data_IF_057921653560
#
_entry.id   IF_057921653560
#
_cell.length_a   1.000
_cell.length_b   1.000
_cell.length_c   1.000
_cell.angle_alpha   90.00
_cell.angle_beta   90.00
_cell.angle_gamma   90.00
#
_symmetry.space_group_name_H-M   'P 1'
#
loop_
_entity.id
_entity.type
_entity.pdbx_description
1 polymer ?
#
# COMPACT_ATOMS: atom_id res chain seq x y z
N UNK A 1 -1.92 -3.89 33.73
CA UNK A 1 -2.99 -3.45 34.46
C UNK A 1 -3.82 -2.72 32.92
N UNK A 2 -3.26 -2.16 31.89
CA UNK A 2 -3.93 -1.54 30.71
C UNK A 2 -5.10 -2.49 30.10
N UNK A 3 -4.02 -3.73 29.84
CA UNK A 3 -4.31 -5.30 28.83
C UNK A 3 -5.77 -5.90 30.40
N UNK A 4 -5.39 -5.56 30.77
CA UNK A 4 -6.77 -6.77 32.31
C UNK A 4 -7.83 -5.63 31.90
N UNK A 5 -7.88 -4.73 31.67
CA UNK A 5 -8.86 -3.58 31.50
C UNK A 5 -9.71 -4.01 30.11
N UNK A 6 -8.95 -4.16 29.48
CA UNK A 6 -9.24 -4.20 28.19
C UNK A 6 -9.91 -5.60 28.10
N UNK A 7 -9.43 -6.56 28.16
CA UNK A 7 -9.87 -8.17 28.49
C UNK A 7 -11.25 -8.30 29.21
N UNK A 8 -11.16 -7.33 30.00
CA UNK A 8 -12.55 -7.19 31.06
C UNK A 8 -13.68 -6.57 30.50
N UNK A 9 -13.00 -5.29 29.94
CA UNK A 9 -14.20 -4.68 29.56
C UNK A 9 -14.85 -4.67 27.82
N UNK A 10 -14.23 -5.19 27.27
CA UNK A 10 -14.47 -5.71 26.00
C UNK A 10 -15.29 -7.26 26.09
N UNK A 11 -14.43 -7.78 26.50
CA UNK A 11 -14.52 -9.56 26.39
C UNK A 11 -14.06 -10.06 25.27
N UNK A 12 -14.06 -11.45 25.14
CA UNK A 12 -13.33 -12.26 24.29
C UNK A 12 -14.22 -12.28 22.80
N UNK A 13 -15.15 -12.10 22.49
CA UNK A 13 -16.30 -12.23 21.49
C UNK A 13 -15.96 -10.85 20.90
N UNK A 14 -15.99 -9.74 21.66
CA UNK A 14 -16.06 -8.41 20.97
C UNK A 14 -14.33 -8.49 20.45
N UNK A 15 -13.67 -8.55 21.20
CA UNK A 15 -11.61 -8.50 20.36
C UNK A 15 -11.70 -8.95 19.62
N UNK A 16 -12.51 -10.59 19.36
CA UNK A 16 -12.40 -11.21 17.95
C UNK A 16 -12.91 -10.62 16.93
N UNK A 17 -14.23 -10.17 17.35
CA UNK A 17 -15.28 -8.93 16.22
C UNK A 17 -13.99 -8.05 15.32
N UNK A 18 -13.81 -6.83 16.68
CA UNK A 18 -12.92 -6.26 15.97
C UNK A 18 -11.43 -5.98 15.45
N UNK A 19 -11.26 -7.51 15.29
CA UNK A 19 -10.17 -7.95 14.34
C UNK A 19 -10.48 -8.88 12.97
N UNK A 20 -11.51 -9.29 13.34
CA UNK A 20 -12.19 -9.67 11.96
C UNK A 20 -12.87 -8.64 11.27
N UNK A 21 -13.21 -7.67 11.69
CA UNK A 21 -13.69 -6.54 11.38
C UNK A 21 -12.45 -5.69 10.14
N UNK A 22 -11.29 -5.39 11.13
CA UNK A 22 -10.25 -5.44 10.46
C UNK A 22 -9.58 -5.74 9.16
N UNK A 23 -9.42 -7.19 9.41
CA UNK A 23 -9.47 -7.86 8.23
C UNK A 23 -10.30 -7.54 7.22
N UNK A 24 -11.44 -7.87 7.47
CA UNK A 24 -12.46 -7.69 6.53
C UNK A 24 -12.64 -6.41 5.46
N UNK A 25 -12.14 -5.13 6.27
CA UNK A 25 -11.91 -3.50 5.77
C UNK A 25 -10.57 -3.74 5.01
N UNK A 26 -9.57 -4.76 5.14
CA UNK A 26 -8.50 -4.58 4.36
C UNK A 26 -8.76 -5.33 3.13
N UNK A 27 -9.45 -6.67 3.27
CA UNK A 27 -9.55 -7.37 2.19
C UNK A 27 -10.92 -6.31 1.02
N UNK A 28 -11.83 -5.85 1.66
CA UNK A 28 -12.44 -4.94 0.47
C UNK A 28 -11.23 -3.85 0.16
N UNK A 29 -10.45 -3.60 0.81
CA UNK A 29 -9.38 -2.50 0.43
C UNK A 29 -8.51 -3.30 -0.93
N UNK A 30 -8.26 -3.99 -0.20
CA UNK A 30 -7.44 -4.69 -1.82
C UNK A 30 -8.38 -5.51 -2.96
N UNK A 31 -9.52 -5.79 -2.44
CA UNK A 31 -10.37 -6.02 -3.65
C UNK A 31 -10.68 -4.42 -4.73
N UNK A 32 -10.71 -3.09 -4.01
CA UNK A 32 -10.60 -1.44 -4.64
C UNK A 32 -9.52 -1.53 -5.50
N UNK A 33 -8.09 -1.65 -4.70
CA UNK A 33 -6.76 -1.89 -5.27
C UNK A 33 -6.66 -2.85 -6.89
N UNK A 34 -7.37 -4.25 -6.76
CA UNK A 34 -7.27 -5.05 -7.33
C UNK A 34 -8.47 -4.66 -8.60
N UNK A 35 -9.29 -3.72 -8.65
CA UNK A 35 -10.33 -3.09 -9.57
C UNK A 35 -9.13 -2.33 -10.11
N UNK A 36 -8.11 -1.30 -9.99
CA UNK A 36 -7.62 -0.16 -10.86
C UNK A 36 -6.30 -0.77 -11.29
N UNK A 37 -6.67 -0.97 -13.04
CA UNK A 37 -5.10 -2.03 -13.35
C UNK A 37 -3.46 -1.19 -13.40
N UNK A 38 -3.96 0.29 -12.88
CA UNK A 38 -2.44 1.00 -12.21
C UNK A 38 -1.90 0.41 -11.14
N UNK A 39 -2.22 -0.51 -10.39
CA UNK A 39 -1.69 -1.03 -8.76
C UNK A 39 -1.69 -2.13 -9.13
N UNK A 40 -1.02 -2.71 -8.18
CA UNK A 40 -0.47 -4.45 -7.83
C UNK A 40 -0.39 -4.60 -6.00
N UNK A 41 -1.43 -5.52 -5.74
CA UNK A 41 -0.96 -6.43 -5.00
C UNK A 41 0.92 -6.89 -5.32
N UNK A 42 1.46 -6.61 -3.71
CA UNK A 42 3.04 -7.47 -3.86
C UNK A 42 3.10 -8.56 -2.94
N UNK A 43 2.25 -9.30 -2.13
CA UNK A 43 2.39 -9.89 -1.36
C UNK A 43 0.54 -10.41 -0.80
N UNK A 44 0.18 -11.46 -0.68
CA UNK A 44 -1.03 -11.89 -0.26
C UNK A 44 -1.66 -11.07 1.06
N UNK A 45 -2.77 -10.40 1.57
CA UNK A 45 -3.13 -10.13 2.13
C UNK A 45 -3.83 -10.63 3.05
N UNK A 46 -2.55 -11.21 4.45
CA UNK A 46 -3.50 -12.25 5.31
C UNK A 46 -4.01 -11.69 6.73
N UNK A 47 -3.81 -10.44 7.17
CA UNK A 47 -4.38 -9.83 8.26
C UNK A 47 -4.54 -8.07 7.60
N UNK A 48 -4.72 -7.74 8.22
CA UNK A 48 -5.69 -6.05 8.43
C UNK A 48 -4.67 -5.01 7.83
N UNK A 49 -3.38 -5.55 6.94
CA UNK A 49 -2.33 -4.92 5.93
C UNK A 49 -2.28 -5.29 4.62
N UNK A 50 -2.69 -4.53 3.66
CA UNK A 50 -2.63 -4.20 2.11
C UNK A 50 -1.14 -3.76 1.93
N UNK A 51 -0.03 -4.71 1.20
CA UNK A 51 0.90 -4.28 0.36
C UNK A 51 0.45 -4.02 -0.78
N UNK A 52 0.53 -2.71 -1.43
CA UNK A 52 0.27 -2.54 -3.11
C UNK A 52 1.30 -1.40 -3.83
N UNK A 53 1.41 -1.37 -4.93
CA UNK A 53 2.44 -0.70 -5.73
C UNK A 53 1.50 -0.06 -6.77
N UNK A 54 1.88 0.90 -7.57
CA UNK A 54 1.60 0.93 -8.73
C UNK A 54 2.78 -0.04 -9.80
N UNK A 55 1.54 -0.49 -10.67
CA UNK A 55 2.06 -1.60 -12.06
C UNK A 55 3.13 -1.08 -12.77
N UNK A 56 4.34 -1.29 -13.30
CA UNK A 56 5.38 -1.15 -14.30
C UNK A 56 4.56 -0.70 -15.68
N UNK A 57 3.76 -1.35 -16.02
CA UNK A 57 2.90 -1.09 -17.27
C UNK A 57 2.44 0.64 -17.21
N UNK A 58 1.76 1.22 -16.07
CA UNK A 58 1.07 2.38 -15.82
C UNK A 58 1.96 3.32 -15.91
N UNK A 59 3.46 3.17 -16.22
CA UNK A 59 4.13 4.45 -16.20
C UNK A 59 4.65 4.39 -17.81
N UNK A 60 3.87 5.30 -18.49
CA UNK A 60 4.48 5.64 -19.83
C UNK A 60 6.11 5.94 -19.66
N UNK A 61 7.16 5.09 -20.36
CA UNK A 61 8.26 5.37 -20.48
C UNK A 61 8.46 5.79 -22.01
N UNK A 62 8.54 7.55 -22.52
CA UNK A 62 9.00 7.92 -23.58
C UNK A 62 10.42 7.21 -23.89
N UNK A 63 9.90 6.91 -24.90
CA UNK A 63 10.73 5.64 -25.71
C UNK A 63 11.68 6.65 -26.34
N UNK A 64 11.71 7.53 -25.97
CA UNK A 64 13.02 8.67 -27.03
C UNK A 64 14.37 9.35 -26.42
N UNK A 65 14.24 8.71 -25.06
CA UNK A 65 15.77 9.39 -24.71
C UNK A 65 16.55 8.20 -24.09
N UNK A 66 17.65 8.22 -25.07
CA UNK A 66 18.67 7.41 -25.00
C UNK A 66 19.08 7.51 -23.49
N UNK A 67 19.23 6.00 -22.19
CA UNK A 67 19.32 6.11 -21.11
C UNK A 67 19.01 7.11 -19.95
N UNK A 68 17.80 7.75 -19.90
CA UNK A 68 17.33 8.42 -18.62
C UNK A 68 18.55 7.91 -17.64
N UNK A 69 19.77 8.97 -17.30
CA UNK A 69 20.71 8.80 -16.40
C UNK A 69 20.37 9.73 -15.01
N UNK A 70 19.84 9.28 -14.04
CA UNK A 70 19.80 10.30 -12.68
C UNK A 70 21.36 9.51 -11.67
N UNK A 71 22.14 10.64 -11.40
CA UNK A 71 23.16 10.28 -10.92
C UNK A 71 24.09 9.56 -11.63
N UNK A 72 24.23 9.52 -12.93
CA UNK A 72 24.94 8.44 -13.17
C UNK A 72 24.86 6.91 -13.59
N UNK A 73 23.80 6.65 -12.78
CA UNK A 73 23.27 5.32 -13.23
C UNK A 73 22.41 4.58 -14.08
N UNK A 74 22.95 3.75 -14.51
CA UNK A 74 21.46 3.48 -15.60
C UNK A 74 20.55 2.81 -15.09
N UNK A 75 19.27 3.87 -15.44
CA UNK A 75 18.12 3.15 -14.65
C UNK A 75 17.56 2.00 -14.92
N UNK A 76 17.62 1.04 -13.72
CA UNK A 76 16.91 -0.43 -13.81
C UNK A 76 14.70 0.40 -13.94
N UNK A 77 14.20 -0.45 -14.89
CA UNK A 77 12.59 -0.56 -14.65
C UNK A 77 11.88 0.07 -13.45
N UNK A 78 12.74 -0.96 -12.59
CA UNK A 78 12.39 -1.00 -11.20
C UNK A 78 12.59 0.14 -10.14
N UNK A 79 13.59 0.61 -10.77
CA UNK A 79 13.96 1.84 -9.97
C UNK A 79 13.05 3.48 -10.41
N UNK A 80 12.41 3.18 -11.39
CA UNK A 80 11.66 4.20 -11.73
C UNK A 80 10.04 4.02 -10.93
N UNK A 81 9.67 3.18 -10.82
CA UNK A 81 8.49 2.01 -10.23
C UNK A 81 8.48 2.72 -8.17
N UNK A 82 9.66 1.97 -8.21
CA UNK A 82 10.36 2.54 -6.73
C UNK A 82 10.24 4.01 -7.01
N UNK A 83 10.65 5.12 -7.44
CA UNK A 83 10.34 6.45 -7.24
C UNK A 83 9.37 6.80 -8.01
N UNK A 84 8.53 6.59 -8.35
CA UNK A 84 6.70 6.82 -8.28
C UNK A 84 5.76 6.81 -7.30
N UNK A 85 6.26 5.54 -7.01
CA UNK A 85 5.48 5.10 -6.11
C UNK A 85 6.12 5.89 -4.69
N UNK A 86 7.04 6.32 -4.40
CA UNK A 86 7.67 7.07 -3.52
C UNK A 86 7.08 8.63 -3.63
N UNK A 87 6.84 8.86 -4.70
CA UNK A 87 6.25 10.63 -5.13
C UNK A 87 4.77 10.54 -4.75
N UNK A 88 3.72 9.18 -5.15
CA UNK A 88 2.52 9.14 -4.81
C UNK A 88 2.40 9.17 -3.22
N UNK A 89 3.40 8.52 -2.75
CA UNK A 89 3.20 7.61 -0.93
C UNK A 89 3.17 9.44 -0.10
N UNK A 90 4.35 10.72 -0.72
CA UNK A 90 4.55 11.29 -0.32
C UNK A 90 3.83 12.70 -0.33
N UNK A 91 2.69 12.35 -1.71
CA UNK A 91 1.92 13.24 -1.99
C UNK A 91 0.68 13.24 -1.05
N UNK A 92 0.63 11.36 -0.88
CA UNK A 92 -0.89 11.13 0.09
C UNK A 92 -0.26 11.99 1.50
N UNK A 93 0.67 11.25 1.68
CA UNK A 93 0.79 12.07 3.37
C UNK A 93 0.91 13.58 3.33
N UNK A 94 1.65 14.30 2.74
CA UNK A 94 1.05 15.79 2.29
C UNK A 94 0.05 16.27 2.13
N UNK A 95 -1.09 15.58 1.81
CA UNK A 95 -2.43 16.28 1.56
C UNK A 95 -3.06 16.10 2.94
N UNK A 96 -2.66 15.29 4.17
CA UNK A 96 -3.06 15.44 5.29
C UNK A 96 -4.63 15.07 5.31
N UNK A 97 -4.94 14.22 4.53
CA UNK A 97 -6.18 13.15 4.95
C UNK A 97 -5.89 11.80 5.21
N UNK A 98 -4.46 11.50 4.85
CA UNK A 98 -4.27 10.40 5.69
C UNK A 98 -2.58 10.03 5.52
N UNK A 99 -2.54 9.22 6.22
CA UNK A 99 -1.04 8.91 6.78
C UNK A 99 -0.90 7.31 6.00
N UNK A 100 0.13 6.56 5.74
CA UNK A 100 0.18 5.69 5.15
C UNK A 100 2.04 5.20 5.11
#
# INVERSE_FOLDING_TARGET
>A
LKLWIIIRSYGIENLKKFLRNHVEMAKTFEELVRKDERFEIIVPTRFALVCFRIYPSSINIDNGSEGCYYIGKKMNHGYLVNEVNRKLLDSVNGCGKAYM
#
